data_IF_423463430345
#
_entry.id   IF_423463430345
#
_cell.length_a   1.000
_cell.length_b   1.000
_cell.length_c   1.000
_cell.angle_alpha   90.00
_cell.angle_beta   90.00
_cell.angle_gamma   90.00
#
_symmetry.space_group_name_H-M   'P 1'
#
loop_
_entity.id
_entity.type
_entity.pdbx_description
1 polymer ?
#
# COMPACT_ATOMS: atom_id res chain seq x y z
N UNK A 1 25.63 -5.56 -13.42
CA UNK A 1 25.12 -6.68 -12.50
C UNK A 1 23.15 -6.23 -12.01
N UNK A 2 22.76 -6.89 -12.36
CA UNK A 2 20.96 -7.14 -11.45
C UNK A 2 21.29 -7.51 -10.34
N UNK A 3 20.87 -6.22 -9.72
CA UNK A 3 20.24 -6.82 -8.02
C UNK A 3 19.33 -7.85 -7.59
N UNK A 4 19.55 -8.27 -6.57
CA UNK A 4 18.75 -9.71 -6.08
C UNK A 4 17.26 -9.78 -6.37
N UNK A 5 16.84 -7.71 -5.96
CA UNK A 5 15.11 -7.57 -6.25
C UNK A 5 14.87 -7.59 -7.69
N UNK A 6 16.04 -7.28 -8.57
CA UNK A 6 15.16 -7.03 -10.21
C UNK A 6 15.54 -8.67 -10.65
N UNK A 7 16.32 -9.73 -10.12
CA UNK A 7 16.70 -10.90 -10.63
C UNK A 7 14.75 -11.20 -10.11
N UNK A 8 14.48 -11.64 -9.02
CA UNK A 8 13.02 -11.77 -8.11
C UNK A 8 11.65 -11.49 -9.28
N UNK A 9 11.99 -9.70 -9.50
CA UNK A 9 10.99 -9.05 -10.20
C UNK A 9 10.89 -9.71 -11.62
N UNK A 10 12.01 -10.02 -12.38
CA UNK A 10 12.05 -10.79 -13.76
C UNK A 10 11.66 -11.88 -13.48
N UNK A 11 11.62 -13.22 -12.52
CA UNK A 11 11.22 -14.08 -11.87
C UNK A 11 9.41 -14.16 -12.37
N UNK A 12 9.13 -13.47 -11.68
CA UNK A 12 7.70 -12.84 -11.38
C UNK A 12 7.29 -12.44 -12.58
N UNK A 13 7.97 -11.89 -13.86
CA UNK A 13 7.12 -11.45 -14.80
C UNK A 13 6.91 -9.95 -14.74
N UNK A 14 7.54 -9.30 -13.16
CA UNK A 14 6.71 -8.12 -12.91
C UNK A 14 7.69 -6.76 -13.55
N UNK A 15 7.35 -6.11 -13.99
CA UNK A 15 8.49 -5.18 -14.61
C UNK A 15 8.62 -3.39 -14.06
N UNK A 16 9.93 -3.28 -13.56
CA UNK A 16 10.38 -2.58 -12.52
C UNK A 16 10.28 -0.97 -13.14
N UNK A 17 9.26 -0.36 -13.28
CA UNK A 17 8.86 1.03 -13.48
C UNK A 17 9.91 2.06 -12.21
N UNK A 18 10.59 2.49 -12.90
CA UNK A 18 11.59 3.66 -12.03
C UNK A 18 10.86 5.16 -12.09
N UNK A 19 10.95 5.93 -11.12
CA UNK A 19 10.21 7.19 -10.26
C UNK A 19 11.46 7.86 -11.65
N UNK A 20 11.12 8.88 -12.27
CA UNK A 20 12.60 10.16 -12.64
C UNK A 20 13.02 10.72 -11.61
N UNK A 21 14.24 10.84 -11.63
CA UNK A 21 14.93 11.92 -10.37
C UNK A 21 14.22 13.37 -10.58
N UNK A 22 14.35 13.83 -8.74
CA UNK A 22 13.41 15.02 -9.01
C UNK A 22 11.97 15.45 -8.82
N UNK A 23 10.87 14.44 -9.28
CA UNK A 23 9.59 14.06 -9.51
C UNK A 23 8.84 13.88 -8.14
N UNK A 24 9.09 14.28 -7.10
CA UNK A 24 8.15 13.92 -6.20
C UNK A 24 6.87 13.54 -5.79
N UNK A 25 6.12 14.27 -6.93
CA UNK A 25 4.72 14.01 -6.89
C UNK A 25 4.38 12.73 -7.58
N UNK A 26 4.92 12.04 -7.97
CA UNK A 26 4.41 10.75 -8.47
C UNK A 26 4.81 9.86 -7.50
N UNK A 27 5.26 9.76 -6.39
CA UNK A 27 5.22 9.25 -5.14
C UNK A 27 4.39 9.59 -3.93
N UNK A 28 3.56 10.61 -4.44
CA UNK A 28 2.48 11.43 -3.62
C UNK A 28 1.46 10.07 -2.72
N UNK A 29 1.08 9.45 -3.84
CA UNK A 29 0.19 8.24 -3.10
C UNK A 29 0.45 7.94 -1.97
N UNK A 30 1.94 7.33 -2.52
CA UNK A 30 2.29 6.49 -1.17
C UNK A 30 3.09 7.29 0.02
N UNK A 31 3.41 8.54 0.00
CA UNK A 31 3.47 9.86 0.70
C UNK A 31 2.38 9.98 1.59
N UNK A 32 1.02 10.13 1.14
CA UNK A 32 0.15 10.03 1.90
C UNK A 32 -0.36 8.76 2.55
N UNK A 33 -0.23 7.31 2.32
CA UNK A 33 -0.31 6.34 2.85
C UNK A 33 0.55 6.41 4.35
N UNK A 34 1.86 6.80 4.29
CA UNK A 34 3.03 7.13 4.65
C UNK A 34 2.48 7.67 6.25
N UNK A 35 1.54 8.89 6.20
CA UNK A 35 1.26 10.07 6.69
C UNK A 35 -0.08 9.82 7.83
N UNK A 36 -1.06 8.39 6.81
CA UNK A 36 -1.89 8.46 7.59
C UNK A 36 -1.59 7.48 8.48
N UNK A 37 -0.92 6.04 8.06
CA UNK A 37 -0.28 4.81 9.23
C UNK A 37 0.60 5.86 10.27
N UNK A 38 1.11 7.38 10.32
CA UNK A 38 2.07 8.13 11.20
C UNK A 38 0.74 8.21 12.21
N UNK A 39 -0.41 8.87 11.67
CA UNK A 39 -1.51 9.83 12.68
C UNK A 39 -2.16 8.36 13.15
N UNK A 40 -2.79 7.38 12.54
CA UNK A 40 -3.94 6.76 13.14
C UNK A 40 -3.24 5.42 13.67
N UNK A 41 -1.77 4.98 13.53
CA UNK A 41 -0.84 3.98 13.76
C UNK A 41 0.04 4.59 14.61
N UNK A 42 1.53 4.50 14.36
CA UNK A 42 2.17 5.21 14.77
C UNK A 42 2.77 6.42 15.94
N UNK A 43 1.76 7.09 15.82
CA UNK A 43 1.32 8.01 17.04
C UNK A 43 0.69 7.59 18.24
N UNK A 44 -0.12 6.62 18.21
CA UNK A 44 -1.07 5.78 19.26
C UNK A 44 -0.51 4.96 19.65
N UNK A 45 -0.20 3.79 18.97
CA UNK A 45 0.34 2.75 19.13
C UNK A 45 1.83 2.65 19.72
N UNK A 46 1.79 1.41 21.22
CA UNK A 46 2.79 1.13 21.40
C UNK A 46 3.12 -0.09 21.34
N UNK A 47 4.60 -1.50 20.85
CA UNK A 47 4.47 -2.72 21.04
C UNK A 47 6.03 -2.66 21.82
N UNK A 48 5.88 -3.94 22.83
CA UNK A 48 7.10 -4.75 23.44
C UNK A 48 7.57 -5.36 22.70
N UNK A 49 6.99 -6.07 21.34
CA UNK A 49 8.22 -6.91 20.64
C UNK A 49 7.19 -7.10 19.51
N UNK A 50 8.10 -7.92 18.09
CA UNK A 50 7.89 -7.30 17.11
C UNK A 50 6.47 -8.28 16.56
N UNK A 51 6.25 -9.20 17.47
CA UNK A 51 4.80 -9.89 17.33
C UNK A 51 4.33 -9.03 18.02
N UNK A 52 3.63 -8.36 19.13
CA UNK A 52 3.12 -7.52 18.86
C UNK A 52 2.80 -6.56 17.96
N UNK A 53 3.71 -5.84 17.59
CA UNK A 53 3.70 -4.97 16.53
C UNK A 53 2.76 -5.64 15.13
N UNK A 54 3.15 -6.28 14.88
CA UNK A 54 2.66 -7.26 13.78
C UNK A 54 1.50 -8.00 13.60
N UNK A 55 0.81 -8.08 14.76
CA UNK A 55 -0.71 -8.62 15.46
C UNK A 55 -1.45 -7.20 15.40
N UNK A 56 -1.18 -6.05 15.32
CA UNK A 56 -1.53 -4.64 16.13
C UNK A 56 -1.59 -3.87 14.01
N UNK A 57 -0.80 -4.52 13.73
CA UNK A 57 -0.60 -3.67 12.22
C UNK A 57 -1.42 -4.42 11.05
N UNK A 58 -1.40 -5.88 11.28
CA UNK A 58 -2.50 -6.28 10.87
C UNK A 58 -4.12 -6.29 10.77
N UNK A 59 -4.07 -5.84 12.02
CA UNK A 59 -5.38 -4.80 12.62
C UNK A 59 -6.23 -3.85 12.06
N UNK A 60 -5.01 -2.77 11.97
CA UNK A 60 -4.57 -1.44 11.48
C UNK A 60 -4.55 -1.39 10.13
N UNK A 61 -3.69 -2.28 9.01
CA UNK A 61 -4.19 -2.94 7.80
C UNK A 61 -5.66 -2.88 7.37
N UNK A 62 -6.20 -3.80 8.00
CA UNK A 62 -7.49 -4.65 7.77
C UNK A 62 -8.74 -3.26 7.51
N UNK A 63 -8.47 -2.22 8.89
CA UNK A 63 -9.19 -1.70 9.01
C UNK A 63 -9.00 -0.03 8.13
N UNK A 64 -8.10 0.01 7.40
CA UNK A 64 -7.46 0.94 6.62
C UNK A 64 -7.82 0.73 5.08
N UNK A 65 -8.22 -0.37 5.12
CA UNK A 65 -7.96 -1.19 3.91
C UNK A 65 -9.48 -1.43 3.60
N UNK A 66 -10.21 -1.44 4.44
CA UNK A 66 -11.65 -2.10 4.71
C UNK A 66 -12.83 -0.24 4.79
N UNK A 67 -12.03 0.63 5.14
CA UNK A 67 -12.67 1.84 5.53
C UNK A 67 -13.05 2.49 4.63
N UNK A 68 -14.63 3.40 4.75
CA UNK A 68 -15.17 3.71 3.64
C UNK A 68 -13.91 5.35 2.99
N UNK A 69 -13.82 5.47 1.94
CA UNK A 69 -12.91 7.47 1.74
C UNK A 69 -13.62 7.83 0.72
N UNK A 70 -13.96 9.10 0.98
CA UNK A 70 -14.69 10.04 0.37
C UNK A 70 -14.05 10.49 -1.05
N UNK A 71 -12.30 10.46 -1.01
CA UNK A 71 -11.31 10.67 -2.30
C UNK A 71 -11.79 9.45 -3.16
N UNK A 72 -12.10 8.28 -2.59
CA UNK A 72 -12.72 7.01 -3.42
C UNK A 72 -14.25 6.61 -3.54
N UNK A 73 -15.21 8.42 -3.88
CA UNK A 73 -16.11 7.87 -4.34
C UNK A 73 -17.23 7.16 -3.26
N UNK A 74 -16.92 7.36 -1.83
CA UNK A 74 -17.40 6.55 -0.51
C UNK A 74 -17.19 4.86 -0.87
N UNK A 75 -16.27 4.30 -1.87
CA UNK A 75 -15.77 3.30 -1.39
C UNK A 75 -14.10 2.76 -1.03
N UNK A 76 -14.42 1.93 0.08
CA UNK A 76 -13.02 1.74 0.84
C UNK A 76 -11.68 1.25 -0.61
N UNK A 77 -10.67 0.94 -0.06
CA UNK A 77 -9.66 0.81 -0.93
C UNK A 77 -9.72 -0.81 -1.96
N UNK A 78 -10.26 -1.88 -0.10
CA UNK A 78 -10.62 -3.11 -1.31
C UNK A 78 -11.91 -3.11 -2.23
N UNK A 79 -12.67 -2.34 -1.70
CA UNK A 79 -13.57 -2.43 -3.23
C UNK A 79 -13.20 -1.40 -4.42
N UNK A 80 -12.84 -0.79 -4.67
CA UNK A 80 -12.05 -0.27 -5.85
C UNK A 80 -10.88 -1.05 -5.73
N UNK A 81 -10.59 -1.98 -5.32
CA UNK A 81 -9.50 -3.16 -6.02
C UNK A 81 -9.97 -4.37 -6.84
N UNK A 82 -11.05 -4.61 -5.74
CA UNK A 82 -12.02 -5.92 -6.28
C UNK A 82 -12.48 -5.07 -7.51
N UNK A 83 -13.60 -4.11 -7.69
CA UNK A 83 -13.64 -3.91 -9.38
C UNK A 83 -12.68 -3.39 -10.05
N UNK A 84 -11.84 -3.26 -9.97
CA UNK A 84 -10.56 -2.83 -10.90
C UNK A 84 -10.13 -3.99 -11.21
N UNK A 85 -10.38 -5.46 -10.46
CA UNK A 85 -9.50 -6.50 -10.80
C UNK A 85 -10.80 -7.62 -11.90
N UNK A 86 -12.14 -6.96 -11.34
CA UNK A 86 -12.89 -7.48 -12.42
C UNK A 86 -13.68 -6.91 -13.25
N UNK A 87 -12.51 -5.95 -13.98
CA UNK A 87 -12.71 -4.98 -15.09
C UNK A 87 -11.67 -5.33 -15.46
N UNK A 88 -10.42 -5.98 -14.96
CA UNK A 88 -9.30 -6.71 -15.95
C UNK A 88 -10.00 -8.27 -16.34
N UNK A 89 -11.03 -8.87 -15.78
CA UNK A 89 -11.24 -10.11 -16.51
C UNK A 89 -12.06 -10.09 -17.52
N UNK A 90 -13.08 -9.11 -17.78
CA UNK A 90 -13.81 -8.86 -19.03
C UNK A 90 -12.76 -8.50 -20.37
N UNK A 91 -11.72 -7.80 -19.73
CA UNK A 91 -10.59 -7.19 -21.34
C UNK A 91 -9.88 -8.05 -21.45
#
# INVERSE_FOLDING_TARGET
MKSPFEIELNKLGINHKLIPPRTPWHNGKVERSHRNDQRYFYDWETFKNIEELNTKLKGHLEWSNNKTMRTLEYKSPMQLLSEKLELKSIN
#
